data_IF_326322280393
#
_entry.id   IF_326322280393
#
_cell.length_a   1.000
_cell.length_b   1.000
_cell.length_c   1.000
_cell.angle_alpha   90.00
_cell.angle_beta   90.00
_cell.angle_gamma   90.00
#
_symmetry.space_group_name_H-M   'P 1'
#
loop_
_entity.id
_entity.type
_entity.pdbx_description
1 polymer ?
#
# COMPACT_ATOMS: atom_id res chain seq x y z
N UNK A 1 24.03 -13.36 73.44
CA UNK A 1 22.92 -14.85 72.89
C UNK A 1 22.38 -14.19 71.97
N UNK A 2 22.12 -14.08 70.77
CA UNK A 2 21.14 -14.10 69.67
C UNK A 2 20.93 -12.49 69.47
N UNK A 3 21.87 -12.38 68.48
CA UNK A 3 21.86 -11.27 67.68
C UNK A 3 20.81 -11.37 66.48
N UNK A 4 19.96 -10.56 66.18
CA UNK A 4 19.15 -10.85 65.15
C UNK A 4 18.88 -9.14 64.55
N UNK A 5 19.45 -9.27 63.44
CA UNK A 5 20.15 -8.26 61.99
C UNK A 5 18.82 -7.51 61.77
N UNK A 6 19.36 -5.97 61.57
CA UNK A 6 18.52 -5.10 61.00
C UNK A 6 18.34 -5.27 59.69
N UNK A 7 19.09 -6.04 59.07
CA UNK A 7 18.87 -6.56 57.21
C UNK A 7 18.02 -7.41 56.89
N UNK A 8 17.14 -7.65 57.94
CA UNK A 8 15.87 -8.95 57.65
C UNK A 8 14.51 -8.03 57.41
N UNK A 9 14.72 -6.99 57.94
CA UNK A 9 13.37 -6.13 57.81
C UNK A 9 13.43 -5.55 56.33
N UNK A 10 14.65 -4.99 55.86
CA UNK A 10 14.60 -4.48 54.67
C UNK A 10 14.42 -5.08 53.12
N UNK A 11 14.98 -6.29 53.47
CA UNK A 11 14.68 -7.23 52.41
C UNK A 11 13.03 -8.06 52.19
N UNK A 12 12.16 -7.64 53.38
CA UNK A 12 10.68 -8.33 53.33
C UNK A 12 9.82 -7.07 52.66
N UNK A 13 9.93 -6.18 52.61
CA UNK A 13 9.33 -5.00 52.55
C UNK A 13 9.25 -4.29 51.20
N UNK A 14 10.73 -4.28 50.30
CA UNK A 14 10.82 -3.55 49.43
C UNK A 14 10.88 -4.82 48.04
N UNK A 15 11.46 -5.54 48.59
CA UNK A 15 11.46 -6.92 47.46
C UNK A 15 9.37 -6.53 46.61
N UNK A 16 8.66 -6.88 47.85
CA UNK A 16 7.27 -7.01 47.03
C UNK A 16 7.02 -6.05 45.97
N UNK A 17 7.17 -4.50 46.81
CA UNK A 17 7.23 -3.28 46.15
C UNK A 17 7.26 -3.19 44.68
N UNK A 18 9.46 -3.38 44.30
CA UNK A 18 9.37 -3.39 43.23
C UNK A 18 9.12 -4.35 42.24
N UNK A 19 8.60 -5.56 42.99
CA UNK A 19 7.90 -6.81 41.42
C UNK A 19 6.85 -6.20 41.02
N UNK A 20 5.69 -5.58 41.79
CA UNK A 20 4.48 -4.82 41.37
C UNK A 20 4.73 -3.64 40.72
N UNK A 21 6.36 -3.26 40.54
CA UNK A 21 6.16 -1.92 39.55
C UNK A 21 6.56 -2.34 38.27
N UNK A 22 7.03 -3.43 38.47
CA UNK A 22 7.99 -4.34 37.10
C UNK A 22 6.56 -4.82 36.59
N UNK A 23 6.27 -5.60 37.25
CA UNK A 23 4.75 -6.12 36.47
C UNK A 23 3.68 -5.04 36.22
N UNK A 24 3.56 -3.75 36.57
CA UNK A 24 3.04 -3.39 36.19
C UNK A 24 3.35 -2.07 34.39
N UNK A 25 4.65 -2.19 34.47
CA UNK A 25 5.90 -1.15 33.63
C UNK A 25 5.51 -2.60 32.29
N UNK A 26 5.59 -3.83 32.90
CA UNK A 26 5.54 -5.28 31.99
C UNK A 26 4.40 -5.10 31.33
N UNK A 27 3.24 -4.90 31.99
CA UNK A 27 1.63 -4.95 31.67
C UNK A 27 1.57 -3.87 30.76
N UNK A 28 1.58 -2.44 31.20
CA UNK A 28 1.38 -1.35 30.32
C UNK A 28 2.28 -1.56 28.87
N UNK A 29 3.63 -2.19 28.79
CA UNK A 29 3.85 -2.23 27.31
C UNK A 29 3.73 -3.19 26.69
N UNK A 30 2.58 -3.98 27.10
CA UNK A 30 2.06 -4.86 26.37
C UNK A 30 0.73 -4.64 26.05
N UNK A 31 -0.04 -3.85 26.84
CA UNK A 31 -1.37 -3.09 26.49
C UNK A 31 -0.75 -1.79 25.23
N UNK A 32 0.29 -0.90 25.44
CA UNK A 32 0.76 -0.23 24.01
C UNK A 32 1.63 -0.92 23.11
N UNK A 33 1.49 -2.48 22.72
CA UNK A 33 2.16 -3.16 21.99
C UNK A 33 -0.06 -3.82 20.92
N UNK A 34 -0.58 -3.22 21.54
CA UNK A 34 -1.87 -4.21 20.97
C UNK A 34 -2.28 -2.41 19.79
N UNK A 35 -1.91 -1.10 19.71
CA UNK A 35 -2.01 -0.31 18.76
C UNK A 35 -0.93 -0.89 16.91
N UNK A 36 -0.55 -2.03 17.11
CA UNK A 36 -0.47 -2.46 16.08
C UNK A 36 -1.66 -1.91 14.73
N UNK A 37 -1.46 -0.29 14.31
CA UNK A 37 -2.32 -0.52 13.35
C UNK A 37 -2.82 -1.37 12.04
N UNK A 38 -3.83 -1.92 12.06
CA UNK A 38 -3.79 -2.29 10.60
C UNK A 38 -3.69 -1.58 9.76
N UNK A 39 -2.42 -1.86 9.28
CA UNK A 39 -2.04 -1.63 7.91
C UNK A 39 -3.11 -1.95 6.79
N UNK A 40 -4.27 -1.22 5.95
CA UNK A 40 -5.23 -1.51 5.32
C UNK A 40 -4.39 -1.49 3.59
N UNK A 41 -3.74 -2.38 3.50
CA UNK A 41 -2.94 -2.83 2.34
C UNK A 41 -4.11 -3.30 1.32
N UNK A 42 -3.90 -2.93 0.37
CA UNK A 42 -4.68 -2.81 -0.79
C UNK A 42 -4.85 -3.77 -1.42
N UNK A 43 -5.67 -5.01 -1.53
CA UNK A 43 -5.85 -6.14 -1.90
C UNK A 43 -5.71 -6.44 -3.57
N UNK A 44 -4.38 -6.79 -4.09
CA UNK A 44 -3.89 -6.81 -5.66
C UNK A 44 -4.91 -8.22 -6.09
N UNK A 45 -5.78 -7.77 -7.15
CA UNK A 45 -7.04 -8.53 -7.82
C UNK A 45 -5.79 -8.97 -9.10
N UNK A 46 -6.19 -8.14 -10.32
CA UNK A 46 -5.59 -8.79 -11.45
C UNK A 46 -4.09 -7.54 -11.94
N UNK A 47 -3.44 -7.82 -13.14
CA UNK A 47 -2.60 -7.48 -13.98
C UNK A 47 -3.33 -7.71 -15.36
N UNK A 48 -3.51 -6.35 -15.79
CA UNK A 48 -4.16 -6.58 -17.53
C UNK A 48 -2.98 -5.82 -18.26
N UNK A 49 -2.48 -6.76 -19.37
CA UNK A 49 -1.65 -5.93 -20.65
C UNK A 49 -2.43 -5.09 -21.43
N UNK A 50 -2.33 -3.73 -21.38
CA UNK A 50 -2.68 -2.69 -22.33
C UNK A 50 -2.15 -2.85 -24.14
N UNK A 51 -0.68 -3.14 -23.80
CA UNK A 51 0.51 -3.18 -25.26
C UNK A 51 1.76 -3.62 -24.84
N UNK A 52 1.83 -4.15 -25.85
CA UNK A 52 3.03 -5.40 -25.52
C UNK A 52 3.94 -5.44 -26.79
N UNK A 53 5.14 -4.26 -26.78
CA UNK A 53 6.00 -4.58 -27.81
C UNK A 53 7.26 -5.32 -27.04
N UNK A 54 8.69 -5.52 -27.88
CA UNK A 54 9.73 -6.00 -27.74
C UNK A 54 10.21 -6.03 -26.63
N UNK A 55 10.34 -4.49 -26.47
CA UNK A 55 11.19 -3.92 -25.33
C UNK A 55 10.35 -3.40 -23.96
N UNK A 56 8.96 -3.04 -24.19
CA UNK A 56 8.00 -2.78 -23.37
C UNK A 56 6.61 -2.95 -23.47
N UNK A 57 6.29 -3.50 -22.43
CA UNK A 57 5.00 -3.46 -21.92
C UNK A 57 4.51 -2.40 -21.34
N UNK A 58 2.89 -1.89 -21.49
CA UNK A 58 2.09 -1.01 -20.84
C UNK A 58 1.07 -2.39 -20.09
N UNK A 59 0.69 -1.99 -18.77
CA UNK A 59 0.01 -2.70 -17.94
C UNK A 59 -0.50 -1.97 -17.14
N UNK A 60 -1.92 -2.38 -16.50
CA UNK A 60 -2.51 -2.00 -15.13
C UNK A 60 -2.64 -3.32 -14.40
N UNK A 61 -2.41 -2.56 -13.17
CA UNK A 61 -2.85 -3.18 -12.03
C UNK A 61 -4.10 -2.94 -11.23
N UNK A 62 -4.72 -3.79 -10.90
CA UNK A 62 -6.09 -3.12 -9.83
C UNK A 62 -6.01 -3.78 -8.61
N UNK A 63 -6.26 -2.86 -7.86
CA UNK A 63 -6.14 -3.45 -6.62
C UNK A 63 -7.99 -2.55 -5.84
N UNK A 64 -8.18 -3.69 -4.77
CA UNK A 64 -9.61 -3.33 -3.74
C UNK A 64 -8.71 -2.80 -2.66
N UNK A 65 -9.43 -1.49 -2.23
CA UNK A 65 -8.77 -0.34 -1.13
C UNK A 65 -9.56 -0.39 -0.09
N UNK A 66 -10.76 -0.96 -0.13
CA UNK A 66 -11.98 -1.14 0.95
C UNK A 66 -13.20 -1.23 0.19
N UNK A 67 -14.74 -1.30 0.94
CA UNK A 67 -15.64 -1.65 0.44
C UNK A 67 -15.99 -0.38 -0.86
N UNK A 68 -16.37 -0.70 -1.89
CA UNK A 68 -16.63 -0.80 -3.33
C UNK A 68 -15.75 0.03 -3.63
N UNK A 69 -14.79 0.24 -3.55
CA UNK A 69 -13.34 1.29 -3.61
C UNK A 69 -12.17 0.54 -4.20
N UNK A 70 -11.75 0.79 -5.61
CA UNK A 70 -10.94 0.43 -6.19
C UNK A 70 -9.80 1.07 -6.69
N UNK A 71 -8.68 0.82 -6.72
CA UNK A 71 -7.38 1.79 -7.24
C UNK A 71 -6.44 0.57 -8.75
N UNK A 72 -6.47 1.76 -9.74
CA UNK A 72 -5.57 1.37 -10.74
C UNK A 72 -4.24 1.98 -10.96
N UNK A 73 -3.24 1.31 -11.13
CA UNK A 73 -2.32 1.83 -11.32
C UNK A 73 -2.02 1.58 -12.44
N UNK A 74 -1.29 2.47 -13.13
CA UNK A 74 -0.22 1.42 -14.90
C UNK A 74 0.94 2.19 -15.12
N UNK A 75 1.56 1.02 -15.19
CA UNK A 75 2.85 0.48 -15.32
C UNK A 75 3.86 0.40 -17.23
N UNK A 76 4.84 1.20 -17.11
CA UNK A 76 5.42 0.91 -18.26
C UNK A 76 6.49 -0.34 -17.56
N UNK A 77 6.44 -1.50 -18.28
CA UNK A 77 7.30 -3.17 -17.92
C UNK A 77 8.26 -3.08 -18.80
N UNK A 78 9.55 -3.08 -18.47
CA UNK A 78 10.41 -3.57 -18.97
C UNK A 78 11.36 -4.71 -18.86
N UNK A 79 11.84 -5.78 -19.66
CA UNK A 79 12.73 -6.76 -18.86
C UNK A 79 13.21 -7.23 -17.44
N UNK A 80 13.66 -5.76 -16.91
CA UNK A 80 14.34 -5.56 -15.78
C UNK A 80 13.80 -4.58 -14.54
N UNK A 81 12.77 -4.05 -14.82
CA UNK A 81 12.08 -2.99 -13.71
C UNK A 81 10.78 -2.57 -14.61
N UNK A 82 9.91 -2.40 -13.52
CA UNK A 82 8.86 -1.65 -13.91
C UNK A 82 8.84 -0.11 -13.01
N UNK A 83 8.23 0.79 -14.34
CA UNK A 83 8.22 2.35 -13.84
C UNK A 83 6.34 2.65 -14.04
N UNK A 84 6.22 2.97 -12.69
CA UNK A 84 4.76 3.52 -12.74
C UNK A 84 4.25 4.75 -13.45
N UNK A 85 3.47 4.72 -14.52
CA UNK A 85 3.03 6.05 -15.17
C UNK A 85 1.88 6.65 -14.71
N UNK A 86 1.18 6.36 -13.86
CA UNK A 86 -0.20 6.72 -13.40
C UNK A 86 -1.19 6.06 -12.14
N UNK A 87 -1.79 6.55 -11.57
CA UNK A 87 -2.87 5.83 -10.63
C UNK A 87 -3.99 6.75 -10.03
N UNK A 88 -4.72 6.28 -10.30
CA UNK A 88 -6.10 6.86 -9.66
C UNK A 88 -7.53 5.82 -8.71
N UNK A 89 -7.83 6.24 -8.06
CA UNK A 89 -9.39 5.51 -7.85
C UNK A 89 -10.47 5.29 -8.54
N UNK A 90 -11.11 4.06 -8.29
CA UNK A 90 -12.33 3.91 -8.99
C UNK A 90 -13.01 3.84 -8.39
N UNK A 91 -14.88 3.88 -8.41
CA UNK A 91 -15.72 2.98 -7.71
C UNK A 91 -16.25 2.02 -8.39
N UNK A 92 -16.97 0.86 -7.81
CA UNK A 92 -16.81 -0.45 -8.33
C UNK A 92 -17.86 -0.40 -9.60
N UNK A 93 -19.09 0.67 -9.39
CA UNK A 93 -19.63 0.59 -10.46
C UNK A 93 -18.75 0.96 -11.85
N UNK A 94 -17.68 1.98 -11.63
CA UNK A 94 -16.87 1.79 -12.93
C UNK A 94 -16.28 0.67 -13.06
N UNK A 95 -15.88 0.17 -12.34
CA UNK A 95 -14.99 -1.05 -12.46
C UNK A 95 -15.59 -1.91 -13.44
N UNK A 96 -17.03 -2.42 -12.85
CA UNK A 96 -17.73 -3.39 -13.93
C UNK A 96 -18.21 -3.11 -15.24
N UNK A 97 -18.02 -1.79 -15.57
CA UNK A 97 -18.11 -1.48 -16.98
C UNK A 97 -17.29 -1.28 -18.03
N UNK A 98 -15.93 -1.65 -17.89
CA UNK A 98 -14.66 -1.78 -18.33
C UNK A 98 -14.31 -0.24 -18.70
N UNK A 99 -13.87 0.48 -17.65
CA UNK A 99 -13.79 1.85 -17.36
C UNK A 99 -12.82 2.53 -18.71
N UNK A 100 -11.97 1.58 -19.50
CA UNK A 100 -10.74 2.01 -20.66
C UNK A 100 -11.12 1.84 -21.58
N UNK A 101 -10.57 2.35 -22.66
CA UNK A 101 -10.83 2.01 -24.28
C UNK A 101 -9.29 2.87 -24.48
N UNK A 102 -8.53 1.67 -25.05
CA UNK A 102 -7.22 1.82 -25.54
C UNK A 102 -7.17 1.83 -27.15
N UNK A 103 -6.28 2.62 -27.40
CA UNK A 103 -6.00 3.07 -28.88
C UNK A 103 -4.66 3.24 -29.09
N UNK A 104 -3.80 2.36 -29.53
CA UNK A 104 -2.59 2.49 -29.62
C UNK A 104 -1.96 2.77 -30.93
N UNK A 105 -1.21 3.54 -31.16
CA UNK A 105 0.00 3.36 -32.78
C UNK A 105 1.56 3.10 -32.22
N UNK A 106 2.31 3.18 -33.35
CA UNK A 106 4.10 3.01 -33.64
C UNK A 106 4.70 3.79 -32.14
N UNK A 107 4.03 4.92 -31.63
CA UNK A 107 4.95 5.60 -30.81
C UNK A 107 3.85 6.63 -29.86
N UNK A 108 2.89 6.15 -29.62
CA UNK A 108 1.50 6.83 -28.81
C UNK A 108 0.66 6.25 -28.28
N UNK A 109 0.30 5.60 -27.06
CA UNK A 109 -0.85 4.65 -26.75
C UNK A 109 -2.25 5.56 -25.84
N UNK A 110 -3.05 5.75 -26.44
CA UNK A 110 -4.24 6.72 -26.09
C UNK A 110 -5.37 5.56 -25.19
N UNK A 111 -5.52 6.16 -23.71
CA UNK A 111 -5.81 5.48 -22.70
C UNK A 111 -7.47 6.38 -22.52
N UNK A 112 -8.23 6.40 -23.10
CA UNK A 112 -9.44 6.74 -22.88
C UNK A 112 -10.36 6.36 -21.68
N UNK A 113 -10.72 7.24 -20.61
CA UNK A 113 -11.13 6.51 -19.46
C UNK A 113 -12.33 7.89 -18.94
N UNK A 114 -13.66 7.14 -18.41
CA UNK A 114 -14.73 8.01 -18.14
C UNK A 114 -14.89 8.61 -16.67
N UNK A 115 -13.72 8.77 -16.25
CA UNK A 115 -13.33 8.73 -14.54
C UNK A 115 -13.18 10.47 -14.61
N UNK A 116 -12.03 11.12 -15.48
CA UNK A 116 -11.86 12.23 -15.31
C UNK A 116 -11.43 13.13 -15.93
N UNK A 117 -12.04 14.42 -15.91
CA UNK A 117 -11.52 15.25 -17.31
C UNK A 117 -10.50 15.59 -17.34
N UNK A 118 -9.33 15.39 -16.90
CA UNK A 118 -8.31 15.99 -16.80
C UNK A 118 -7.42 14.99 -17.69
N UNK A 119 -6.38 15.58 -18.39
CA UNK A 119 -5.81 14.63 -19.56
C UNK A 119 -4.17 14.36 -18.81
N UNK A 120 -4.25 13.58 -18.68
CA UNK A 120 -2.53 13.14 -18.34
C UNK A 120 -1.46 12.98 -18.97
N UNK A 121 -0.44 13.25 -19.58
CA UNK A 121 0.51 12.79 -20.53
C UNK A 121 2.31 12.62 -19.80
N UNK A 122 2.56 11.14 -20.22
CA UNK A 122 3.77 11.01 -19.97
C UNK A 122 4.37 10.27 -21.27
N UNK A 123 6.09 10.29 -21.06
CA UNK A 123 6.73 9.53 -21.85
C UNK A 123 7.15 8.79 -21.26
N UNK A 124 7.81 7.39 -22.22
CA UNK A 124 7.87 6.15 -21.44
C UNK A 124 10.11 6.69 -21.76
N UNK A 125 10.29 6.07 -19.95
CA UNK A 125 11.65 5.98 -20.54
C UNK A 125 11.95 5.59 -22.30
N UNK A 126 11.33 4.91 -22.99
CA UNK A 126 11.48 4.46 -24.40
C UNK A 126 11.32 5.39 -25.00
N UNK A 127 10.59 6.67 -24.60
CA UNK A 127 10.52 7.17 -26.10
C UNK A 127 8.52 7.43 -26.24
N UNK A 128 7.86 6.74 -25.47
CA UNK A 128 6.18 6.34 -25.87
C UNK A 128 5.60 6.94 -25.03
N UNK A 129 4.84 8.07 -26.01
CA UNK A 129 3.96 8.63 -25.41
C UNK A 129 2.69 7.98 -25.20
N UNK A 130 1.46 8.27 -23.25
CA UNK A 130 0.92 7.60 -23.10
C UNK A 130 0.22 8.61 -22.48
N UNK A 131 -0.99 9.02 -23.35
CA UNK A 131 -2.03 9.93 -23.04
C UNK A 131 -3.26 9.33 -22.17
N UNK A 132 -3.76 9.49 -21.07
CA UNK A 132 -4.69 9.13 -20.46
C UNK A 132 -5.86 10.07 -20.60
N UNK A 133 -7.04 10.36 -21.10
CA UNK A 133 -8.06 11.39 -21.46
C UNK A 133 -9.16 10.73 -21.49
N UNK A 134 -9.82 11.36 -21.44
CA UNK A 134 -11.43 11.31 -21.31
C UNK A 134 -12.16 11.75 -22.61
N UNK A 135 -11.22 12.48 -23.85
CA UNK A 135 -11.72 12.42 -24.88
C UNK A 135 -12.01 11.37 -26.09
#
# INVERSE_FOLDING_TARGET
MLTLTENTFITFVIHPIIMKNIFIFSLLSILFLQSCSFLEQNEFIETKVISSDLNEQIIYKFYHTGINNYKVDFYSVNKSDSTKLFGHFVSEALFNSNPYRISQNRHEIIIRNQLFSEEKKLITRNGRSIILTNR
#
